data_IF_845970017465
#
_entry.id   IF_845970017465
#
_cell.length_a   1.000
_cell.length_b   1.000
_cell.length_c   1.000
_cell.angle_alpha   90.00
_cell.angle_beta   90.00
_cell.angle_gamma   90.00
#
_symmetry.space_group_name_H-M   'P 1'
#
loop_
_entity.id
_entity.type
_entity.pdbx_description
1 polymer ?
#
# COMPACT_ATOMS: atom_id res chain seq x y z
N UNK A 1 -0.52 -32.29 25.63
CA UNK A 1 -0.64 -31.73 26.83
C UNK A 1 -1.98 -30.33 26.21
N UNK A 2 -1.25 -29.47 25.44
CA UNK A 2 -1.99 -28.47 24.70
C UNK A 2 -3.15 -28.95 23.77
N UNK A 3 -3.05 -30.26 22.83
CA UNK A 3 -4.06 -30.50 22.04
C UNK A 3 -5.19 -30.73 23.12
N UNK A 4 -5.40 -31.40 24.04
CA UNK A 4 -6.26 -31.76 25.10
C UNK A 4 -6.72 -31.09 25.53
N UNK A 5 -5.67 -29.45 25.81
CA UNK A 5 -6.62 -28.49 26.31
C UNK A 5 -7.57 -27.90 25.20
N UNK A 6 -7.05 -27.96 24.13
CA UNK A 6 -7.85 -27.00 23.14
C UNK A 6 -8.97 -27.82 22.82
N UNK A 7 -9.05 -29.39 23.01
CA UNK A 7 -10.17 -29.80 22.55
C UNK A 7 -11.39 -29.79 24.30
N UNK A 8 -10.65 -29.91 25.09
CA UNK A 8 -11.74 -29.44 26.52
C UNK A 8 -12.36 -28.10 26.27
N UNK A 9 -11.44 -27.00 25.54
CA UNK A 9 -12.32 -25.71 25.20
C UNK A 9 -13.37 -25.71 24.12
N UNK A 10 -12.76 -27.03 22.77
CA UNK A 10 -13.94 -26.74 21.61
C UNK A 10 -14.75 -27.63 21.76
N UNK A 11 -15.08 -28.27 22.86
CA UNK A 11 -16.49 -29.26 23.39
C UNK A 11 -17.54 -28.45 24.06
N UNK A 12 -16.62 -27.29 24.95
CA UNK A 12 -18.13 -26.19 24.83
C UNK A 12 -18.88 -25.54 24.00
N UNK A 13 -17.83 -25.44 23.31
CA UNK A 13 -18.42 -24.59 21.73
C UNK A 13 -18.98 -25.66 20.71
N UNK A 14 -18.56 -26.94 20.65
CA UNK A 14 -19.35 -27.96 19.94
C UNK A 14 -21.06 -28.43 20.69
N UNK A 15 -21.03 -28.31 21.44
CA UNK A 15 -22.08 -28.57 22.61
C UNK A 15 -22.91 -27.60 22.45
N UNK A 16 -22.78 -25.85 22.61
CA UNK A 16 -23.63 -25.34 22.22
C UNK A 16 -24.34 -24.95 20.85
N UNK A 17 -23.14 -25.43 19.90
CA UNK A 17 -23.58 -25.37 18.61
C UNK A 17 -24.56 -26.95 17.77
N UNK A 18 -24.48 -27.69 18.29
CA UNK A 18 -25.21 -28.96 18.43
C UNK A 18 -26.84 -28.92 18.82
N UNK A 19 -26.63 -28.39 20.81
CA UNK A 19 -27.83 -27.78 21.01
C UNK A 19 -28.73 -27.21 19.79
N UNK A 20 -27.96 -25.99 19.22
CA UNK A 20 -28.59 -25.46 18.57
C UNK A 20 -29.16 -25.69 17.15
N UNK A 21 -28.25 -26.95 16.54
CA UNK A 21 -28.39 -27.30 15.43
C UNK A 21 -29.48 -28.87 15.31
N UNK A 22 -29.58 -29.31 16.66
CA UNK A 22 -30.71 -30.33 16.89
C UNK A 22 -31.82 -30.39 17.62
N UNK A 23 -31.82 -29.30 18.23
CA UNK A 23 -33.18 -28.43 18.65
C UNK A 23 -33.10 -29.34 20.02
N UNK A 24 -31.73 -29.56 20.52
CA UNK A 24 -31.83 -30.50 22.04
C UNK A 24 -31.88 -29.50 23.20
N UNK A 25 -32.47 -29.64 24.23
CA UNK A 25 -32.80 -29.27 25.54
C UNK A 25 -31.88 -29.15 26.35
N UNK A 26 -30.61 -29.81 26.26
CA UNK A 26 -29.44 -29.71 27.03
C UNK A 26 -28.26 -31.01 26.71
N UNK A 27 -27.45 -30.45 26.67
CA UNK A 27 -26.07 -31.85 25.87
C UNK A 27 -25.29 -31.70 26.99
N UNK A 28 -24.95 -32.84 28.14
CA UNK A 28 -24.14 -33.28 28.95
C UNK A 28 -22.70 -32.97 28.43
N UNK A 29 -21.88 -31.69 28.62
CA UNK A 29 -20.41 -31.63 27.87
C UNK A 29 -19.80 -32.22 28.02
N UNK A 30 -19.46 -32.92 29.24
CA UNK A 30 -18.48 -33.81 29.51
C UNK A 30 -18.33 -35.52 29.10
N UNK A 31 -19.70 -35.82 28.25
CA UNK A 31 -19.70 -37.43 27.84
C UNK A 31 -19.96 -37.33 26.56
N UNK A 32 -21.04 -36.91 26.09
CA UNK A 32 -22.10 -36.88 24.73
C UNK A 32 -21.27 -35.48 23.92
N UNK A 33 -20.49 -35.61 23.74
CA UNK A 33 -20.44 -33.99 22.73
C UNK A 33 -18.87 -34.98 21.62
N UNK A 34 -19.89 -35.27 20.72
CA UNK A 34 -19.12 -36.11 19.59
C UNK A 34 -17.97 -35.31 19.13
N UNK A 35 -16.62 -35.80 18.71
CA UNK A 35 -15.84 -35.40 18.26
C UNK A 35 -15.89 -35.01 16.53
N UNK A 36 -16.52 -33.98 15.81
CA UNK A 36 -16.48 -33.96 14.41
C UNK A 36 -15.39 -33.78 13.79
N UNK A 37 -14.94 -34.38 12.43
CA UNK A 37 -13.86 -33.79 11.82
C UNK A 37 -14.22 -33.51 10.51
N UNK A 38 -13.70 -32.93 9.49
CA UNK A 38 -13.49 -32.32 7.91
C UNK A 38 -12.65 -32.59 7.58
N UNK A 39 -12.62 -33.53 6.87
CA UNK A 39 -11.55 -34.16 6.16
C UNK A 39 -11.59 -33.63 4.06
N UNK A 40 -10.48 -32.83 3.79
CA UNK A 40 -10.72 -32.13 2.42
C UNK A 40 -9.51 -33.02 1.71
N UNK A 41 -9.92 -33.29 0.38
CA UNK A 41 -8.85 -34.04 -0.50
C UNK A 41 -8.15 -32.99 -1.00
N UNK A 42 -7.16 -33.49 -2.00
CA UNK A 42 -6.26 -32.58 -3.15
C UNK A 42 -6.86 -32.68 -4.35
N UNK A 43 -6.35 -31.88 -5.00
CA UNK A 43 -6.89 -31.58 -6.70
C UNK A 43 -6.53 -30.06 -7.41
N UNK A 44 -6.07 -29.47 -6.38
CA UNK A 44 -5.34 -27.79 -6.94
C UNK A 44 -6.22 -27.11 -6.28
N UNK A 45 -6.35 -26.05 -7.58
CA UNK A 45 -7.79 -24.99 -7.19
C UNK A 45 -8.92 -25.73 -7.02
N UNK A 46 -9.68 -26.80 -7.95
CA UNK A 46 -10.43 -27.72 -7.73
C UNK A 46 -11.09 -27.79 -6.21
N UNK A 47 -9.91 -28.55 -5.90
CA UNK A 47 -10.29 -28.89 -4.76
C UNK A 47 -10.29 -27.30 -3.28
N UNK A 48 -9.23 -26.97 -3.53
CA UNK A 48 -9.51 -25.37 -2.97
C UNK A 48 -11.43 -24.46 -2.77
N UNK A 49 -11.64 -24.74 -4.07
CA UNK A 49 -13.00 -24.22 -4.23
C UNK A 49 -14.01 -25.11 -3.86
N UNK A 50 -14.08 -26.62 -4.01
CA UNK A 50 -14.95 -27.50 -3.74
C UNK A 50 -14.95 -27.60 -1.81
N UNK A 51 -14.07 -27.41 -1.11
CA UNK A 51 -13.55 -27.17 -0.04
C UNK A 51 -14.33 -25.93 1.09
N UNK A 52 -14.04 -24.76 0.32
CA UNK A 52 -14.44 -23.57 0.48
C UNK A 52 -16.29 -23.42 0.32
N UNK A 53 -16.59 -24.04 -0.84
CA UNK A 53 -18.29 -24.41 -1.27
C UNK A 53 -18.65 -25.24 0.39
N UNK A 54 -18.16 -26.30 0.26
CA UNK A 54 -18.15 -27.24 1.32
C UNK A 54 -18.04 -26.93 2.63
N UNK A 55 -17.88 -25.78 3.60
CA UNK A 55 -17.66 -25.27 4.93
C UNK A 55 -17.93 -23.91 4.38
N UNK A 56 -18.57 -23.56 3.41
CA UNK A 56 -19.77 -22.20 2.78
C UNK A 56 -21.41 -22.65 3.61
N UNK A 57 -21.16 -24.14 2.97
CA UNK A 57 -22.59 -24.61 3.29
C UNK A 57 -22.54 -25.16 4.74
N UNK A 58 -21.76 -26.05 5.41
CA UNK A 58 -21.71 -25.89 6.98
C UNK A 58 -22.02 -24.96 7.82
N UNK A 59 -21.38 -23.65 7.26
CA UNK A 59 -21.61 -22.36 7.93
C UNK A 59 -23.10 -22.26 7.58
N UNK A 60 -23.70 -21.78 6.87
CA UNK A 60 -25.12 -21.65 6.47
C UNK A 60 -26.02 -22.55 7.21
N UNK A 61 -25.99 -23.94 7.55
CA UNK A 61 -26.10 -24.93 7.95
C UNK A 61 -25.98 -25.26 9.65
N UNK A 62 -25.23 -23.45 10.25
CA UNK A 62 -24.81 -23.78 11.38
C UNK A 62 -24.13 -25.01 12.06
N UNK A 63 -23.49 -25.75 11.39
CA UNK A 63 -22.95 -27.18 11.68
C UNK A 63 -21.29 -26.51 11.97
N UNK A 64 -20.78 -25.77 11.00
CA UNK A 64 -19.57 -25.57 11.18
C UNK A 64 -18.96 -25.40 12.56
N UNK A 65 -19.72 -24.97 13.19
CA UNK A 65 -19.20 -24.61 14.80
C UNK A 65 -19.11 -25.92 15.47
N UNK A 66 -19.55 -27.11 15.16
CA UNK A 66 -20.31 -28.19 15.63
C UNK A 66 -18.83 -29.49 15.33
N UNK A 67 -18.02 -28.66 14.04
CA UNK A 67 -16.45 -29.51 13.85
C UNK A 67 -15.15 -29.18 15.16
N UNK A 68 -14.74 -29.91 15.09
CA UNK A 68 -13.32 -30.39 15.88
C UNK A 68 -12.29 -29.94 15.59
N UNK A 69 -11.85 -30.84 14.18
CA UNK A 69 -10.89 -31.07 13.39
C UNK A 69 -11.22 -30.58 11.92
N UNK A 70 -10.49 -29.96 11.25
CA UNK A 70 -9.85 -29.75 9.94
C UNK A 70 -8.96 -30.37 9.00
N UNK A 71 -9.13 -31.33 8.15
CA UNK A 71 -7.59 -31.66 8.09
C UNK A 71 -7.58 -31.75 6.21
N UNK A 72 -6.94 -31.16 5.49
CA UNK A 72 -6.92 -30.99 3.90
C UNK A 72 -5.26 -31.51 3.33
N UNK A 73 -5.18 -31.71 2.45
CA UNK A 73 -4.23 -32.10 1.64
C UNK A 73 -4.19 -31.49 0.36
N UNK A 74 -2.87 -30.97 -0.03
CA UNK A 74 -2.78 -29.98 -1.62
C UNK A 74 -3.77 -29.07 -1.34
N UNK A 75 -4.64 -28.71 -2.82
CA UNK A 75 -5.51 -27.35 -2.57
C UNK A 75 -6.43 -27.68 -1.44
N UNK A 76 -6.56 -28.47 -1.08
CA UNK A 76 -7.51 -28.05 0.09
C UNK A 76 -6.76 -27.48 1.70
N UNK A 77 -5.36 -28.12 1.64
CA UNK A 77 -4.21 -26.95 2.19
C UNK A 77 -4.09 -25.77 2.22
N UNK A 78 -4.37 -25.21 0.93
CA UNK A 78 -4.42 -23.55 1.02
C UNK A 78 -5.62 -23.26 1.69
N UNK A 79 -6.59 -23.79 1.30
CA UNK A 79 -7.79 -23.16 2.06
C UNK A 79 -8.13 -23.40 3.53
N UNK A 80 -7.21 -24.49 4.63
CA UNK A 80 -7.50 -25.00 5.28
C UNK A 80 -6.82 -24.02 6.18
N UNK A 81 -5.16 -23.25 5.34
CA UNK A 81 -4.37 -22.61 6.16
C UNK A 81 -5.40 -21.24 6.32
N UNK A 82 -6.13 -20.62 5.24
CA UNK A 82 -6.51 -19.70 5.20
C UNK A 82 -7.89 -19.35 6.20
N UNK A 83 -8.51 -20.49 6.39
CA UNK A 83 -9.65 -20.48 7.01
C UNK A 83 -9.21 -20.29 8.81
N UNK A 84 -8.14 -20.48 9.24
CA UNK A 84 -7.62 -19.80 10.13
C UNK A 84 -7.53 -18.24 10.36
N UNK A 85 -7.37 -17.93 9.14
CA UNK A 85 -7.20 -16.27 8.80
C UNK A 85 -7.98 -15.51 8.52
N UNK A 86 -9.61 -16.02 8.32
CA UNK A 86 -11.00 -16.02 7.56
C UNK A 86 -11.17 -15.00 8.22
N UNK A 87 -11.34 -14.03 9.08
CA UNK A 87 -11.71 -13.02 10.00
C UNK A 87 -11.47 -11.51 9.47
N UNK A 88 -10.08 -11.75 7.94
CA UNK A 88 -9.66 -10.17 7.58
C UNK A 88 -10.26 -10.29 5.58
N UNK A 89 -11.35 -9.33 5.42
CA UNK A 89 -11.90 -9.08 3.97
C UNK A 89 -10.51 -8.45 2.93
N UNK A 90 -10.60 -9.61 2.64
CA UNK A 90 -9.38 -9.69 1.37
C UNK A 90 -9.70 -8.48 0.50
N UNK A 91 -9.49 -7.77 -0.08
CA UNK A 91 -9.20 -6.97 -1.32
C UNK A 91 -8.09 -7.02 -2.37
N UNK A 92 -8.93 -6.71 -3.32
CA UNK A 92 -7.50 -6.56 -4.79
C UNK A 92 -6.27 -6.09 -4.10
N UNK A 93 -6.22 -5.48 -3.35
CA UNK A 93 -4.92 -4.41 -2.96
C UNK A 93 -4.27 -5.34 -2.18
N UNK A 94 -4.67 -6.02 -1.27
CA UNK A 94 -4.34 -7.34 -0.44
C UNK A 94 -3.35 -8.49 -1.41
N UNK A 95 -4.00 -8.63 -2.29
CA UNK A 95 -3.34 -9.68 -3.60
C UNK A 95 -2.45 -9.22 -4.19
N UNK A 96 -2.29 -7.95 -4.36
CA UNK A 96 -1.50 -7.35 -5.56
C UNK A 96 -0.12 -6.95 -3.95
N UNK A 97 -0.06 -6.90 -2.85
CA UNK A 97 0.30 -7.24 -1.80
C UNK A 97 1.34 -7.99 -1.78
N UNK A 98 1.04 -9.60 -1.90
CA UNK A 98 1.47 -10.05 -2.54
C UNK A 98 2.56 -10.82 -3.48
N UNK A 99 1.84 -9.80 -4.65
CA UNK A 99 2.29 -10.21 -5.94
C UNK A 99 4.05 -9.02 -6.02
N UNK A 100 3.72 -8.15 -5.15
CA UNK A 100 4.92 -6.42 -5.34
C UNK A 100 5.82 -7.66 -4.38
N UNK A 101 5.13 -8.21 -3.05
CA UNK A 101 6.32 -8.58 -1.98
C UNK A 101 7.38 -10.29 -3.49
N UNK A 102 6.48 -11.07 -3.93
CA UNK A 102 7.01 -11.68 -4.81
C UNK A 102 8.07 -11.06 -5.58
N UNK A 103 7.79 -10.24 -6.20
CA UNK A 103 8.54 -9.30 -7.53
C UNK A 103 9.93 -8.86 -6.48
N UNK A 104 9.85 -7.97 -5.87
CA UNK A 104 10.84 -7.44 -4.96
C UNK A 104 11.54 -8.44 -4.45
N UNK A 105 11.17 -9.35 -3.44
CA UNK A 105 12.37 -10.66 -3.03
C UNK A 105 11.89 -11.78 -3.05
N UNK A 106 11.37 -12.30 -4.18
CA UNK A 106 11.25 -13.55 -4.84
C UNK A 106 10.27 -14.44 -3.80
N UNK A 107 11.04 -15.44 -2.90
CA UNK A 107 10.44 -16.35 -1.91
C UNK A 107 10.40 -16.33 -0.37
N UNK A 108 11.37 -15.22 -0.03
CA UNK A 108 11.82 -14.94 1.23
C UNK A 108 10.52 -13.99 1.74
N UNK A 109 10.22 -14.33 2.70
CA UNK A 109 8.95 -13.43 3.66
C UNK A 109 9.75 -12.20 4.50
N UNK A 110 9.27 -10.99 3.91
CA UNK A 110 9.32 -10.24 4.67
C UNK A 110 8.99 -10.08 6.23
N UNK A 111 9.58 -9.57 7.57
CA UNK A 111 9.00 -9.06 8.76
C UNK A 111 7.88 -8.39 8.60
N UNK A 112 7.58 -7.86 9.42
CA UNK A 112 6.38 -7.26 10.08
C UNK A 112 6.60 -5.46 10.08
N UNK A 113 5.85 -4.67 10.19
CA UNK A 113 6.27 -3.10 10.53
C UNK A 113 7.21 -2.91 11.67
N UNK A 114 6.60 -3.57 12.67
CA UNK A 114 7.58 -3.41 14.32
C UNK A 114 8.43 -4.51 14.26
N UNK A 115 9.25 -5.30 12.84
CA UNK A 115 10.40 -5.87 12.60
C UNK A 115 11.41 -4.96 12.74
N UNK A 116 11.02 -3.94 11.82
CA UNK A 116 12.01 -2.54 11.90
C UNK A 116 12.56 -1.80 13.13
N UNK A 117 11.95 -2.13 14.12
CA UNK A 117 12.04 -1.41 15.33
C UNK A 117 13.88 -2.10 15.66
N UNK A 118 14.10 -2.85 15.15
CA UNK A 118 15.61 -3.37 15.33
C UNK A 118 16.40 -2.80 14.52
N UNK A 119 16.06 -2.02 13.49
CA UNK A 119 16.72 -1.32 12.98
C UNK A 119 17.25 0.23 12.99
N UNK A 120 16.21 0.25 14.36
CA UNK A 120 16.17 1.83 14.68
C UNK A 120 16.60 1.50 15.99
N UNK A 121 16.72 0.27 16.87
CA UNK A 121 17.71 -0.08 18.28
C UNK A 121 18.50 1.07 19.11
N UNK A 122 19.58 1.58 17.91
CA UNK A 122 20.63 2.01 18.15
C UNK A 122 20.44 3.58 17.95
N UNK A 123 19.41 3.86 17.00
CA UNK A 123 19.08 5.23 16.15
C UNK A 123 19.86 5.39 15.09
N UNK A 124 20.88 4.52 14.53
CA UNK A 124 21.77 4.12 13.91
C UNK A 124 20.90 4.32 12.01
N UNK A 125 19.52 4.29 12.03
CA UNK A 125 18.97 4.54 10.56
C UNK A 125 17.97 5.94 11.17
N UNK A 126 17.75 6.30 10.24
CA UNK A 126 16.19 7.58 10.07
C UNK A 126 15.16 6.35 10.15
N UNK A 127 14.07 7.28 11.14
CA UNK A 127 12.85 6.83 11.36
C UNK A 127 11.81 6.87 9.84
N UNK A 128 12.14 5.51 9.12
CA UNK A 128 11.06 5.39 8.46
C UNK A 128 9.21 5.65 9.00
N UNK A 129 8.58 6.72 8.30
CA UNK A 129 7.24 7.05 8.13
C UNK A 129 6.44 6.98 7.16
N UNK A 130 5.13 6.37 7.37
CA UNK A 130 4.96 5.45 5.82
C UNK A 130 2.89 6.49 6.14
N UNK A 131 2.33 6.42 5.10
CA UNK A 131 1.25 7.59 5.03
C UNK A 131 0.29 6.72 3.94
N UNK A 132 -1.27 7.08 4.86
CA UNK A 132 -1.93 6.20 3.75
C UNK A 132 -3.01 7.31 3.85
N UNK A 133 -4.05 7.45 3.00
CA UNK A 133 -5.48 8.81 3.35
C UNK A 133 -6.84 7.43 3.91
N UNK A 134 -7.28 7.88 4.62
CA UNK A 134 -8.30 7.05 5.04
C UNK A 134 -9.80 8.12 4.19
N UNK A 135 -10.68 6.84 2.93
CA UNK A 135 -11.51 7.67 2.22
C UNK A 135 -12.86 6.81 2.85
N UNK A 136 -13.74 7.81 2.99
CA UNK A 136 -15.40 7.16 3.40
C UNK A 136 -16.46 7.67 1.68
N UNK A 137 -16.97 6.42 1.23
CA UNK A 137 -17.93 6.17 0.51
C UNK A 137 -17.51 6.96 -0.63
N UNK A 138 -16.42 7.23 -1.22
CA UNK A 138 -15.76 7.74 -2.76
C UNK A 138 -15.83 8.80 -2.48
N UNK A 139 -15.90 9.69 -1.64
CA UNK A 139 -15.27 10.61 -1.21
C UNK A 139 -14.00 10.57 -0.58
N UNK A 140 -12.86 11.08 -0.55
CA UNK A 140 -11.67 11.76 -0.18
C UNK A 140 -11.90 12.48 1.02
N UNK A 141 -12.36 12.15 2.35
CA UNK A 141 -12.28 13.44 3.38
C UNK A 141 -10.81 13.10 4.05
N UNK A 142 -9.88 13.72 3.53
CA UNK A 142 -8.54 14.20 3.51
C UNK A 142 -8.27 13.44 5.26
N UNK A 143 -7.94 12.52 5.57
CA UNK A 143 -7.23 11.78 6.95
C UNK A 143 -6.60 11.59 6.61
N UNK A 144 -4.99 12.18 6.81
CA UNK A 144 -3.37 11.20 7.36
C UNK A 144 -3.51 10.40 8.27
N UNK A 145 -3.50 9.15 7.35
CA UNK A 145 -2.99 7.99 8.60
C UNK A 145 -1.72 8.06 8.55
N UNK A 146 -0.52 7.96 9.46
CA UNK A 146 0.24 7.74 9.65
C UNK A 146 0.82 6.48 10.28
N UNK A 147 2.14 5.80 10.03
CA UNK A 147 2.61 4.43 10.22
C UNK A 147 4.43 4.72 10.35
N UNK A 148 4.39 4.03 11.41
CA UNK A 148 6.22 4.04 12.03
C UNK A 148 6.08 2.66 12.54
N UNK A 149 7.38 2.16 12.37
CA UNK A 149 7.48 0.76 13.21
C UNK A 149 7.00 1.02 14.68
N UNK A 150 6.95 1.86 15.49
CA UNK A 150 6.29 2.29 17.19
C UNK A 150 4.59 1.80 16.84
N UNK A 151 4.36 3.22 16.04
CA UNK A 151 2.74 3.56 16.00
C UNK A 151 2.42 3.65 14.99
N UNK A 152 0.76 3.49 15.03
CA UNK A 152 0.02 3.70 13.88
C UNK A 152 -1.03 4.79 13.95
N UNK A 153 -1.19 5.61 13.03
CA UNK A 153 -2.24 6.97 14.13
C UNK A 153 -2.95 7.92 13.13
N UNK A 154 -3.93 8.51 13.76
CA UNK A 154 -4.33 10.35 12.78
C UNK A 154 -3.65 10.97 13.66
N UNK A 155 -2.95 11.77 13.12
CA UNK A 155 -2.51 13.33 13.72
C UNK A 155 -3.34 13.66 14.09
N UNK A 156 -5.11 14.06 13.21
CA UNK A 156 -5.82 14.88 13.37
C UNK A 156 -6.79 14.15 14.75
N UNK A 157 -6.63 13.24 14.50
CA UNK A 157 -7.42 12.94 16.15
C UNK A 157 -6.82 12.74 16.96
N UNK A 158 -4.89 13.18 16.99
CA UNK A 158 -3.86 12.79 18.02
C UNK A 158 -4.12 11.36 18.91
N UNK A 159 -4.45 10.18 17.53
CA UNK A 159 -5.01 9.17 18.37
C UNK A 159 -4.37 7.95 17.68
N UNK A 160 -3.00 7.48 18.43
CA UNK A 160 -2.12 6.98 17.84
C UNK A 160 -2.03 5.10 18.46
N UNK A 161 -1.90 3.58 17.97
CA UNK A 161 -1.56 2.86 18.50
C UNK A 161 -0.54 2.24 18.30
N UNK A 162 -0.06 0.98 18.97
CA UNK A 162 1.02 0.47 18.28
C UNK A 162 0.77 -0.44 17.06
N UNK A 163 1.95 -0.50 16.05
CA UNK A 163 1.84 -0.93 15.05
C UNK A 163 1.71 -2.45 14.77
N UNK A 164 2.07 -3.20 15.56
CA UNK A 164 1.82 -4.68 16.03
C UNK A 164 0.47 -4.89 16.13
N UNK A 165 -0.69 -3.88 16.81
CA UNK A 165 -1.79 -4.00 16.79
C UNK A 165 -2.72 -3.47 15.81
N UNK A 166 -2.47 -2.66 14.86
CA UNK A 166 -2.81 -2.54 13.86
C UNK A 166 -3.72 -3.44 12.94
N UNK A 167 -4.68 -3.44 12.68
CA UNK A 167 -5.71 -4.45 12.33
C UNK A 167 -6.42 -5.03 12.76
N UNK A 168 -6.54 -5.08 14.21
CA UNK A 168 -7.15 -5.80 15.52
C UNK A 168 -8.82 -4.86 15.44
N UNK A 169 -9.55 -5.91 16.10
CA UNK A 169 -10.73 -5.15 16.74
C UNK A 169 -10.59 -4.37 17.76
N UNK A 170 -11.12 -2.84 17.95
CA UNK A 170 -10.93 -2.16 19.00
C UNK A 170 -12.40 -1.61 19.45
N UNK A 171 -12.76 -1.07 20.63
CA UNK A 171 -14.18 -0.42 20.90
C UNK A 171 -13.30 0.47 22.09
N UNK A 172 -13.79 1.52 22.34
CA UNK A 172 -13.42 2.76 23.29
C UNK A 172 -11.96 2.45 23.55
N UNK A 173 -10.81 2.50 22.35
CA UNK A 173 -9.49 2.39 22.85
C UNK A 173 -9.31 1.01 23.28
N UNK A 174 -9.87 -0.19 23.95
CA UNK A 174 -9.59 -0.90 24.10
C UNK A 174 -9.92 -2.17 22.81
N UNK A 175 -9.02 -2.97 22.87
CA UNK A 175 -8.56 -4.56 21.94
C UNK A 175 -9.68 -5.10 22.66
N UNK A 176 -10.56 -5.56 21.76
CA UNK A 176 -11.83 -6.60 21.73
C UNK A 176 -11.05 -7.90 21.39
N UNK A 177 -10.53 -7.67 19.97
CA UNK A 177 -10.24 -8.93 19.30
C UNK A 177 -8.74 -8.61 18.39
N UNK A 178 -7.49 -8.96 19.24
CA UNK A 178 -5.81 -8.98 18.72
C UNK A 178 -6.32 -10.21 17.68
N UNK A 179 -5.98 -9.77 16.89
CA UNK A 179 -5.25 -9.63 14.92
C UNK A 179 -3.63 -10.09 14.92
N UNK A 180 -3.31 -11.13 14.34
CA UNK A 180 -1.70 -10.97 13.97
C UNK A 180 -1.62 -9.96 12.61
N UNK A 181 -0.35 -9.19 13.33
CA UNK A 181 0.54 -8.32 12.44
C UNK A 181 0.23 -8.71 11.35
N UNK A 182 0.12 -8.08 10.10
CA UNK A 182 -0.25 -8.13 8.90
C UNK A 182 1.50 -7.94 8.37
N UNK A 183 1.72 -8.43 7.20
CA UNK A 183 3.29 -8.72 6.53
C UNK A 183 3.35 -7.37 6.09
N UNK A 184 4.54 -6.55 5.61
CA UNK A 184 4.94 -5.29 5.76
C UNK A 184 4.22 -5.18 4.15
N UNK A 185 4.61 -6.00 3.25
CA UNK A 185 4.40 -5.66 1.87
C UNK A 185 2.80 -5.45 1.60
N UNK A 186 1.72 -5.91 2.36
CA UNK A 186 0.42 -5.99 2.45
C UNK A 186 0.18 -4.61 2.95
N UNK A 187 0.84 -4.02 3.86
CA UNK A 187 0.87 -2.45 4.37
C UNK A 187 1.15 -1.92 2.95
N UNK A 188 2.45 -1.97 3.32
CA UNK A 188 2.67 -1.11 1.77
C UNK A 188 1.64 -1.05 0.48
N UNK A 189 1.71 -1.98 -0.03
CA UNK A 189 0.70 -2.31 -0.70
C UNK A 189 -0.79 -1.45 -0.65
N UNK A 190 -0.92 -1.02 0.72
CA UNK A 190 -2.13 -0.42 0.95
C UNK A 190 -2.27 1.00 0.76
N UNK A 191 -0.53 1.69 0.86
CA UNK A 191 -0.59 2.43 0.80
C UNK A 191 0.24 3.29 -0.64
N UNK A 192 0.50 2.06 -1.87
CA UNK A 192 0.95 2.37 -2.50
C UNK A 192 0.23 2.09 -3.94
N UNK A 193 -0.83 1.47 -3.67
CA UNK A 193 -1.88 1.33 -4.66
C UNK A 193 -2.44 2.36 -4.89
N UNK A 194 -1.92 2.84 -6.34
CA UNK A 194 -2.54 4.30 -6.98
C UNK A 194 -4.17 3.38 -7.62
N UNK A 195 -5.16 3.12 -6.94
CA UNK A 195 -6.56 2.84 -7.60
C UNK A 195 -7.22 4.62 -8.08
N UNK A 196 -6.76 4.76 -9.36
CA UNK A 196 -6.64 5.83 -9.95
C UNK A 196 -8.27 5.71 -9.40
N UNK A 197 -9.06 6.79 -9.64
CA UNK A 197 -9.99 7.49 -9.11
C UNK A 197 -11.17 7.31 -9.72
N UNK A 198 -11.51 6.33 -8.92
CA UNK A 198 -13.44 5.40 -10.16
C UNK A 198 -14.44 6.54 -10.19
N UNK A 199 -14.67 7.52 -11.20
CA UNK A 199 -15.23 8.07 -11.58
C UNK A 199 -16.05 6.74 -12.43
N UNK A 200 -17.04 6.30 -11.50
CA UNK A 200 -17.98 5.29 -11.61
C UNK A 200 -18.80 5.09 -13.05
N UNK A 201 -18.23 6.38 -14.52
CA UNK A 201 -18.86 6.58 -15.57
C UNK A 201 -17.66 6.62 -16.64
N UNK A 202 -18.20 5.10 -17.14
CA UNK A 202 -17.46 4.65 -18.54
C UNK A 202 -15.90 4.70 -18.82
N UNK A 203 -14.88 4.32 -17.42
CA UNK A 203 -13.41 4.23 -17.66
C UNK A 203 -12.88 3.53 -16.95
N UNK A 204 -13.93 1.98 -16.52
CA UNK A 204 -14.14 1.42 -15.85
C UNK A 204 -13.33 -0.29 -16.81
N UNK A 205 -13.52 -0.49 -17.48
CA UNK A 205 -12.73 -1.70 -18.03
C UNK A 205 -11.61 -1.81 -18.14
N UNK A 206 -10.79 -0.66 -19.09
CA UNK A 206 -9.51 -0.45 -18.94
C UNK A 206 -8.81 -0.57 -17.53
N UNK A 207 -8.67 -0.06 -16.71
CA UNK A 207 -7.49 -0.07 -15.57
C UNK A 207 -7.93 -1.65 -15.21
N UNK A 208 -9.13 -1.99 -14.58
CA UNK A 208 -9.27 -3.14 -14.64
C UNK A 208 -8.61 -4.02 -14.89
N UNK A 209 -8.84 -4.31 -16.46
CA UNK A 209 -8.13 -5.23 -17.68
C UNK A 209 -6.64 -5.25 -17.74
N UNK A 210 -5.82 -3.97 -17.60
CA UNK A 210 -4.68 -3.99 -17.64
C UNK A 210 -3.92 -4.41 -16.40
N UNK A 211 -4.66 -3.87 -14.83
CA UNK A 211 -4.05 -4.77 -14.26
C UNK A 211 -4.61 -6.29 -13.63
N UNK A 212 -5.59 -6.47 -14.40
CA UNK A 212 -5.42 -7.88 -14.60
C UNK A 212 -4.27 -8.67 -16.15
N UNK A 213 -4.53 -8.10 -16.81
CA UNK A 213 -3.40 -8.31 -17.51
C UNK A 213 -2.08 -8.55 -17.45
N UNK A 214 -1.45 -7.26 -16.55
CA UNK A 214 0.04 -7.33 -15.85
C UNK A 214 -0.35 -8.33 -15.04
N UNK A 215 -1.10 -8.57 -13.69
CA UNK A 215 -1.37 -9.45 -13.14
C UNK A 215 -1.23 -11.25 -13.85
N UNK A 216 -2.04 -11.22 -14.50
CA UNK A 216 -1.88 -12.51 -15.73
C UNK A 216 -0.67 -12.72 -16.66
N UNK A 217 -0.04 -11.67 -16.64
CA UNK A 217 1.44 -11.44 -17.29
C UNK A 217 2.24 -11.75 -16.37
N UNK A 218 2.30 -11.56 -15.23
CA UNK A 218 3.17 -11.81 -13.91
C UNK A 218 3.11 -13.22 -13.47
N UNK A 219 1.49 -13.84 -13.66
CA UNK A 219 1.33 -15.20 -13.17
C UNK A 219 2.27 -16.44 -14.40
N UNK A 220 1.86 -16.32 -15.92
CA UNK A 220 2.15 -16.63 -16.84
C UNK A 220 3.71 -16.51 -17.46
N UNK A 221 4.37 -15.73 -16.39
CA UNK A 221 5.80 -15.50 -16.62
C UNK A 221 6.67 -16.57 -15.24
N UNK A 222 6.11 -16.48 -14.30
CA UNK A 222 6.49 -17.28 -13.10
C UNK A 222 6.10 -18.53 -12.57
N UNK A 223 4.83 -18.75 -13.68
CA UNK A 223 3.92 -20.44 -13.17
C UNK A 223 4.44 -21.46 -14.49
N UNK A 224 5.39 -22.01 -14.31
CA UNK A 224 6.10 -23.00 -15.60
C UNK A 224 5.35 -23.69 -15.75
N UNK A 225 4.55 -24.64 -14.42
CA UNK A 225 3.17 -25.35 -14.14
C UNK A 225 2.08 -25.19 -14.59
N UNK A 226 1.91 -24.47 -15.50
CA UNK A 226 0.38 -24.16 -15.85
C UNK A 226 0.48 -23.78 -17.91
N UNK A 227 1.42 -25.50 -17.95
CA UNK A 227 1.33 -26.21 -19.51
C UNK A 227 0.22 -26.66 -19.85
N UNK A 228 -0.70 -25.69 -19.52
CA UNK A 228 -2.32 -26.36 -20.23
C UNK A 228 -2.31 -26.50 -21.37
N UNK A 229 -1.51 -27.76 -22.28
CA UNK A 229 -1.65 -27.90 -23.58
C UNK A 229 -3.07 -28.05 -24.34
N UNK A 230 -3.36 -27.15 -25.25
CA UNK A 230 -4.30 -27.17 -26.08
C UNK A 230 -3.90 -26.46 -27.79
N UNK A 231 -3.59 -27.11 -28.80
CA UNK A 231 -3.14 -26.76 -30.10
C UNK A 231 -3.90 -25.49 -30.80
N UNK A 232 -3.76 -24.56 -30.80
CA UNK A 232 -3.80 -23.79 -32.57
C UNK A 232 -2.23 -23.80 -33.05
N UNK A 233 -2.87 -24.68 -34.03
CA UNK A 233 -1.70 -24.15 -35.17
C UNK A 233 -0.76 -23.77 -35.09
N UNK A 234 0.97 -24.60 -34.88
CA UNK A 234 1.78 -24.28 -35.07
C UNK A 234 2.43 -24.26 -35.89
N UNK A 235 3.09 -23.10 -37.10
CA UNK A 235 4.33 -23.84 -37.95
C UNK A 235 5.39 -24.25 -37.03
N UNK A 236 6.02 -25.26 -37.17
CA UNK A 236 6.90 -26.30 -37.24
C UNK A 236 8.04 -25.67 -37.87
N UNK A 237 8.99 -24.87 -36.90
CA UNK A 237 10.68 -24.67 -37.14
C UNK A 237 11.02 -25.98 -36.67
N UNK A 238 11.89 -26.48 -36.75
CA UNK A 238 12.62 -27.97 -36.19
C UNK A 238 13.66 -27.52 -35.67
N UNK A 239 14.05 -26.31 -35.12
CA UNK A 239 15.42 -25.94 -34.68
C UNK A 239 15.80 -25.65 -33.03
N UNK A 240 16.28 -26.57 -32.28
CA UNK A 240 16.07 -26.53 -31.10
C UNK A 240 16.94 -25.31 -29.73
N UNK A 241 16.81 -24.29 -30.59
CA UNK A 241 17.61 -22.82 -30.55
C UNK A 241 16.95 -21.87 -30.22
N UNK A 242 15.32 -21.90 -30.55
CA UNK A 242 14.40 -21.17 -30.16
C UNK A 242 13.31 -20.94 -29.62
N UNK A 243 13.23 -19.82 -28.20
CA UNK A 243 12.80 -20.35 -27.38
C UNK A 243 11.22 -19.39 -27.92
N UNK A 244 10.24 -20.33 -27.88
CA UNK A 244 8.38 -20.05 -28.67
C UNK A 244 8.10 -18.39 -27.19
N UNK A 245 7.73 -17.80 -28.45
CA UNK A 245 6.94 -16.73 -28.60
C UNK A 245 5.58 -16.88 -28.26
N UNK A 246 5.03 -16.97 -26.77
CA UNK A 246 4.31 -16.92 -26.21
C UNK A 246 3.30 -15.27 -26.62
N UNK A 247 2.38 -15.83 -27.67
CA UNK A 247 1.24 -14.71 -27.31
C UNK A 247 0.07 -14.60 -26.47
N UNK A 248 0.34 -13.58 -25.52
CA UNK A 248 -0.93 -13.79 -24.62
C UNK A 248 -2.30 -12.40 -24.63
N UNK A 249 -3.20 -13.73 -25.47
CA UNK A 249 -4.47 -12.81 -25.57
C UNK A 249 -5.79 -13.17 -24.06
N UNK A 250 -6.44 -11.62 -24.06
CA UNK A 250 -6.94 -11.70 -22.91
C UNK A 250 -8.46 -12.79 -22.79
N UNK A 251 -8.39 -13.34 -23.84
CA UNK A 251 -9.35 -14.27 -24.26
C UNK A 251 -9.34 -16.05 -23.72
N UNK A 252 -7.97 -16.20 -22.83
CA UNK A 252 -7.77 -17.61 -22.35
C UNK A 252 -9.04 -17.24 -21.69
N UNK A 253 -9.75 -18.53 -20.73
CA UNK A 253 -10.51 -18.80 -20.05
C UNK A 253 -10.32 -18.61 -18.60
N UNK A 254 -8.61 -18.94 -18.49
CA UNK A 254 -7.85 -18.44 -16.47
C UNK A 254 -7.92 -17.65 -17.18
N UNK A 255 -7.21 -16.53 -17.56
CA UNK A 255 -7.58 -14.69 -18.05
C UNK A 255 -9.01 -14.62 -17.31
N UNK A 256 -10.54 -15.20 -17.70
CA UNK A 256 -11.80 -14.83 -17.48
C UNK A 256 -11.94 -15.11 -16.09
N UNK A 257 -11.26 -15.86 -15.59
CA UNK A 257 -11.47 -16.61 -14.69
C UNK A 257 -10.78 -16.07 -13.18
N UNK A 258 -9.86 -15.73 -13.45
CA UNK A 258 -9.02 -14.76 -12.51
C UNK A 258 -9.85 -13.36 -12.33
N UNK A 259 -9.57 -12.72 -14.06
CA UNK A 259 -10.76 -11.33 -14.09
C UNK A 259 -11.86 -11.43 -13.18
N UNK A 260 -12.69 -12.56 -13.41
CA UNK A 260 -14.32 -12.57 -12.59
C UNK A 260 -14.10 -12.58 -11.30
N UNK A 261 -13.04 -13.31 -10.82
CA UNK A 261 -12.52 -13.41 -9.55
C UNK A 261 -11.82 -11.91 -8.72
N UNK A 262 -11.19 -11.38 -9.58
CA UNK A 262 -10.46 -10.07 -8.85
C UNK A 262 -11.59 -9.09 -9.20
N UNK A 263 -12.63 -8.75 -10.00
CA UNK A 263 -13.61 -7.62 -10.02
C UNK A 263 -14.31 -7.93 -9.51
N UNK A 264 -14.88 -9.06 -8.31
CA UNK A 264 -15.85 -9.65 -7.73
C UNK A 264 -15.30 -9.12 -6.40
N UNK A 265 -14.11 -8.34 -5.66
CA UNK A 265 -13.67 -8.15 -4.52
C UNK A 265 -13.82 -6.26 -4.68
N UNK A 266 -13.85 -5.95 -2.85
CA UNK A 266 -13.64 -4.36 -2.99
C UNK A 266 -11.86 -3.98 -3.51
N UNK A 267 -12.18 -3.33 -3.97
CA UNK A 267 -10.80 -3.14 -4.40
C UNK A 267 -10.01 -1.59 -3.54
N UNK A 268 -10.67 -1.52 -2.55
CA UNK A 268 -10.30 -0.35 -1.58
C UNK A 268 -9.96 -1.58 -0.40
N UNK A 269 -8.70 -1.84 0.67
CA UNK A 269 -8.62 -2.54 1.78
C UNK A 269 -9.29 -2.02 2.48
N UNK A 270 -9.92 -2.44 3.89
CA UNK A 270 -10.74 -2.75 4.37
C UNK A 270 -10.18 -2.83 5.96
N UNK A 271 -10.07 -1.97 7.07
CA UNK A 271 -8.92 -2.62 8.20
C UNK A 271 -9.97 -2.12 9.09
N UNK A 272 -10.07 -2.29 10.18
CA UNK A 272 -11.15 -2.65 11.69
C UNK A 272 -10.68 -1.33 12.09
N UNK A 273 -11.31 -0.49 12.51
CA UNK A 273 -10.89 1.32 13.00
C UNK A 273 -10.59 1.62 14.61
N UNK A 274 -9.61 1.46 14.59
CA UNK A 274 -9.19 1.43 16.08
C UNK A 274 -9.66 2.93 16.83
N UNK A 275 -10.14 3.49 16.02
CA UNK A 275 -10.75 4.86 16.38
C UNK A 275 -12.89 4.48 16.99
N UNK A 276 -12.51 3.11 16.98
CA UNK A 276 -14.45 2.92 16.79
C UNK A 276 -14.98 3.34 18.23
N UNK A 277 -15.93 3.65 18.66
CA UNK A 277 -16.82 3.92 19.63
C UNK A 277 -16.11 5.51 20.70
N UNK A 278 -15.12 6.05 19.88
CA UNK A 278 -14.91 7.07 20.65
C UNK A 278 -15.92 8.14 20.18
N UNK A 279 -15.99 9.21 21.04
CA UNK A 279 -16.77 10.58 20.72
C UNK A 279 -15.77 11.56 20.76
N UNK A 280 -15.96 12.50 20.30
CA UNK A 280 -15.34 13.75 19.75
C UNK A 280 -15.32 14.86 21.28
N UNK A 281 -14.54 15.59 21.73
CA UNK A 281 -14.81 16.13 22.15
C UNK A 281 -15.43 17.45 22.16
N UNK A 282 -16.38 18.15 23.33
CA UNK A 282 -17.58 19.35 22.77
C UNK A 282 -16.53 20.61 22.06
N UNK A 283 -15.09 20.70 22.13
CA UNK A 283 -14.37 21.86 21.94
C UNK A 283 -13.67 21.42 20.76
N UNK A 284 -13.80 19.84 20.17
CA UNK A 284 -12.87 19.49 19.02
C UNK A 284 -12.56 20.57 17.75
N UNK A 285 -13.50 21.51 17.56
CA UNK A 285 -13.68 22.55 16.73
C UNK A 285 -12.53 23.38 17.09
N UNK A 286 -12.68 23.97 17.82
CA UNK A 286 -11.37 25.12 18.58
C UNK A 286 -9.76 24.47 17.86
N UNK A 287 -9.46 23.24 17.95
CA UNK A 287 -8.36 22.07 17.76
C UNK A 287 -8.26 22.87 16.08
N UNK A 288 -6.92 23.37 15.72
CA UNK A 288 -6.39 23.65 14.34
C UNK A 288 -6.61 22.37 13.42
N UNK A 289 -6.12 21.26 13.83
CA UNK A 289 -6.22 20.05 13.04
C UNK A 289 -8.00 19.65 12.12
N UNK A 290 -8.78 20.37 13.12
CA UNK A 290 -10.10 20.51 12.63
C UNK A 290 -10.70 21.82 11.89
N UNK A 291 -11.01 21.57 10.12
CA UNK A 291 -11.53 22.80 9.47
C UNK A 291 -12.90 22.70 9.69
N UNK A 292 -12.99 23.56 10.89
CA UNK A 292 -14.75 23.24 11.71
C UNK A 292 -15.79 24.63 11.10
N UNK A 293 -14.64 25.92 10.66
CA UNK A 293 -14.93 27.20 10.47
C UNK A 293 -15.67 27.39 9.28
N UNK A 294 -15.50 26.41 8.05
CA UNK A 294 -16.63 26.13 6.86
C UNK A 294 -17.02 25.19 7.10
N UNK A 295 -18.86 25.71 6.72
CA UNK A 295 -19.68 25.28 7.48
C UNK A 295 -20.13 23.92 6.18
N UNK A 296 -19.23 23.86 5.22
CA UNK A 296 -19.49 23.19 4.23
C UNK A 296 -18.43 22.00 4.02
N UNK A 297 -17.88 22.15 5.12
CA UNK A 297 -16.40 21.26 5.59
C UNK A 297 -17.04 19.73 6.19
N UNK A 298 -16.82 18.67 5.67
CA UNK A 298 -16.87 17.62 6.15
C UNK A 298 -16.82 17.33 8.16
N UNK A 299 -15.71 18.19 8.77
CA UNK A 299 -15.45 18.55 10.03
C UNK A 299 -16.65 19.09 10.60
N UNK A 300 -17.41 20.01 9.98
CA UNK A 300 -18.24 20.65 10.66
C UNK A 300 -19.07 19.22 11.53
N UNK A 301 -19.56 18.17 10.70
CA UNK A 301 -20.99 17.34 11.01
C UNK A 301 -19.90 16.15 11.66
N UNK A 302 -19.48 16.55 13.32
CA UNK A 302 -19.05 15.42 14.03
C UNK A 302 -19.19 14.27 14.01
N UNK A 303 -20.94 13.80 14.12
CA UNK A 303 -21.12 12.52 13.50
C UNK A 303 -20.68 11.77 12.18
N UNK A 304 -20.18 12.27 11.54
CA UNK A 304 -20.01 11.86 10.34
C UNK A 304 -18.30 11.45 10.34
N UNK A 305 -17.55 12.00 11.44
CA UNK A 305 -16.15 11.67 11.39
C UNK A 305 -16.16 10.14 12.33
N UNK A 306 -14.70 9.54 11.41
CA UNK A 306 -14.21 8.76 11.33
C UNK A 306 -14.50 7.83 13.09
N UNK A 307 -14.27 8.13 14.05
CA UNK A 307 -14.50 7.04 15.64
C UNK A 307 -16.13 6.59 15.34
N UNK A 308 -16.82 7.34 14.70
CA UNK A 308 -18.43 6.73 13.95
C UNK A 308 -18.33 5.56 12.87
N UNK A 309 -17.03 5.30 12.25
CA UNK A 309 -16.97 4.33 11.12
C UNK A 309 -16.78 2.79 11.92
N UNK A 310 -17.42 1.32 11.48
CA UNK A 310 -16.71 0.38 11.96
C UNK A 310 -15.07 0.18 11.33
N UNK A 311 -14.80 0.52 10.11
CA UNK A 311 -13.76 0.26 9.76
C UNK A 311 -13.40 1.59 8.74
N UNK A 312 -11.84 1.13 8.47
CA UNK A 312 -11.22 2.03 7.65
C UNK A 312 -10.81 1.95 6.29
N UNK A 313 -11.05 2.78 5.25
CA UNK A 313 -10.63 2.11 3.42
C UNK A 313 -9.02 2.98 3.80
N UNK A 314 -8.23 2.42 3.58
CA UNK A 314 -7.04 3.11 3.50
C UNK A 314 -6.62 3.11 1.61
N UNK A 315 -6.38 4.06 1.41
CA UNK A 315 -5.68 4.56 0.06
C UNK A 315 -4.38 5.25 -0.13
N UNK A 316 -3.72 5.23 -1.12
CA UNK A 316 -2.61 5.94 -1.99
C UNK A 316 -2.55 7.77 -1.31
N UNK A 317 -1.45 8.40 -0.28
CA UNK A 317 -2.11 9.79 -0.57
C UNK A 317 -1.42 10.46 -1.78
N UNK A 318 -0.77 9.74 -2.74
CA UNK A 318 -0.93 10.32 -4.33
C UNK A 318 -2.09 11.37 -4.66
N UNK A 319 -3.09 10.82 -4.42
CA UNK A 319 -4.58 11.25 -4.94
C UNK A 319 -4.43 12.64 -4.30
N UNK A 320 -4.11 12.97 -3.43
CA UNK A 320 -3.84 14.47 -2.69
C UNK A 320 -2.96 15.20 -2.89
N UNK A 321 -1.82 14.81 -2.36
CA UNK A 321 -0.25 15.44 -2.75
C UNK A 321 0.85 14.11 -3.11
N UNK A 322 1.31 13.89 -4.37
CA UNK A 322 2.08 13.15 -4.74
C UNK A 322 3.81 13.16 -3.98
N UNK A 323 3.67 13.64 -2.56
CA UNK A 323 5.04 13.75 -1.42
C UNK A 323 4.63 13.41 0.02
N UNK A 324 5.02 12.96 0.13
CA UNK A 324 5.29 12.76 1.83
C UNK A 324 5.78 14.01 3.17
N UNK A 325 5.39 15.24 2.23
CA UNK A 325 5.56 16.41 3.48
C UNK A 325 4.39 16.71 4.44
N UNK A 326 3.21 16.11 4.56
CA UNK A 326 2.34 16.29 5.43
C UNK A 326 2.91 16.02 7.22
N UNK A 327 3.38 14.50 7.00
CA UNK A 327 4.12 13.93 8.40
C UNK A 327 5.51 15.12 8.83
N UNK A 328 6.27 15.22 8.05
CA UNK A 328 7.19 15.91 8.61
C UNK A 328 6.73 17.73 9.00
N UNK A 329 6.04 18.00 8.32
CA UNK A 329 5.42 19.24 8.59
C UNK A 329 4.58 19.49 9.85
N UNK A 330 4.44 18.37 10.29
CA UNK A 330 3.42 18.51 11.41
C UNK A 330 4.03 18.83 13.02
N UNK A 331 3.15 19.87 13.52
CA UNK A 331 3.71 20.67 14.82
C UNK A 331 4.60 19.74 15.89
N UNK A 332 4.61 18.38 15.87
CA UNK A 332 5.16 17.39 16.60
C UNK A 332 6.51 17.27 16.47
N UNK A 333 7.02 17.17 15.11
CA UNK A 333 8.22 17.08 14.45
C UNK A 333 8.76 18.11 14.01
N UNK A 334 8.61 19.08 13.58
CA UNK A 334 9.13 20.20 13.05
C UNK A 334 10.25 20.51 12.20
N UNK A 335 10.35 19.95 11.25
CA UNK A 335 11.28 19.71 10.36
C UNK A 335 11.95 21.30 10.40
N UNK A 336 13.65 21.47 11.14
CA UNK A 336 13.56 22.79 9.77
C UNK A 336 13.99 22.48 8.35
N UNK A 337 14.90 21.60 8.30
CA UNK A 337 15.38 21.52 7.16
C UNK A 337 14.95 20.31 5.87
N UNK A 338 14.13 20.24 5.14
CA UNK A 338 13.29 19.75 4.38
C UNK A 338 14.62 19.09 2.65
N UNK A 339 14.53 18.02 2.76
CA UNK A 339 15.28 17.37 1.57
C UNK A 339 13.66 16.78 0.53
N UNK A 340 13.40 17.62 -0.79
CA UNK A 340 12.52 16.62 -1.12
C UNK A 340 12.64 16.54 -2.67
N UNK A 341 12.47 14.98 -3.03
CA UNK A 341 13.40 14.56 -3.82
C UNK A 341 11.93 14.23 -4.34
N UNK A 342 11.75 15.32 -5.58
CA UNK A 342 10.53 14.90 -6.49
C UNK A 342 10.59 14.14 -7.97
N UNK A 343 10.02 12.93 -8.19
CA UNK A 343 10.17 12.07 -8.78
C UNK A 343 8.26 11.91 -9.41
N UNK A 344 7.56 12.38 -9.37
CA UNK A 344 6.39 12.94 -9.57
C UNK A 344 6.54 12.89 -11.13
N UNK A 345 4.89 11.70 -11.65
CA UNK A 345 5.16 11.61 -12.96
C UNK A 345 4.48 13.24 -13.75
N UNK A 346 5.08 14.04 -13.89
CA UNK A 346 3.94 15.41 -14.35
C UNK A 346 4.95 16.41 -14.92
N UNK A 347 4.53 16.98 -16.14
CA UNK A 347 5.49 17.95 -16.59
C UNK A 347 5.61 18.90 -16.22
N UNK A 348 4.83 19.69 -14.62
CA UNK A 348 5.29 20.90 -13.74
C UNK A 348 5.75 20.20 -12.93
N UNK A 349 7.40 20.48 -12.62
CA UNK A 349 8.19 19.98 -12.22
C UNK A 349 8.20 20.96 -10.59
N UNK A 350 6.63 21.84 -10.49
CA UNK A 350 6.94 22.25 -9.03
C UNK A 350 5.32 21.94 -8.78
N UNK A 351 4.65 21.63 -9.27
CA UNK A 351 3.13 20.87 -9.33
C UNK A 351 2.71 20.41 -7.59
N UNK A 352 4.07 19.53 -7.05
CA UNK A 352 3.97 18.61 -5.71
C UNK A 352 4.27 19.90 -4.88
N UNK A 353 5.03 20.80 -4.64
CA UNK A 353 5.02 22.38 -3.87
C UNK A 353 3.96 22.92 -3.79
N UNK A 354 3.57 23.47 -5.04
CA UNK A 354 2.74 24.32 -5.39
C UNK A 354 1.38 23.40 -4.36
N UNK A 355 1.06 22.52 -4.28
CA UNK A 355 -0.19 21.37 -3.80
C UNK A 355 -0.12 21.63 -2.23
N UNK A 356 1.87 21.49 -1.94
CA UNK A 356 2.02 21.22 -0.35
C UNK A 356 1.96 23.19 0.33
N UNK A 357 2.29 23.71 -0.62
CA UNK A 357 1.83 25.22 -0.07
C UNK A 357 0.61 25.49 -0.27
N UNK A 358 -0.54 24.96 -0.43
CA UNK A 358 -1.51 25.16 -0.57
C UNK A 358 -2.22 24.72 0.10
N UNK A 359 -1.66 23.45 0.76
CA UNK A 359 -2.00 22.49 1.91
C UNK A 359 -1.95 23.13 3.00
N UNK A 360 -0.37 23.44 3.27
CA UNK A 360 0.09 24.42 4.61
C UNK A 360 -0.79 25.61 4.47
N UNK A 361 -1.04 26.75 3.22
CA UNK A 361 -2.13 27.79 3.73
C UNK A 361 -3.06 27.65 4.28
N UNK A 362 -4.08 26.61 3.78
CA UNK A 362 -5.32 26.55 4.39
C UNK A 362 -5.95 26.39 6.12
N UNK A 363 -4.34 25.29 6.32
CA UNK A 363 -3.91 24.59 7.73
C UNK A 363 -3.41 25.27 8.51
N UNK A 364 -2.90 26.69 8.16
CA UNK A 364 -2.27 27.94 8.75
C UNK A 364 -0.51 27.23 9.29
N UNK A 365 0.01 26.26 8.55
CA UNK A 365 1.19 25.29 9.21
C UNK A 365 2.31 26.49 8.53
N UNK A 366 3.26 27.09 8.69
CA UNK A 366 4.10 27.30 8.46
C UNK A 366 4.86 26.99 6.99
N UNK A 367 5.58 27.27 5.81
CA UNK A 367 5.69 26.71 4.82
C UNK A 367 6.40 28.02 3.83
N UNK A 368 7.73 27.91 3.09
CA UNK A 368 8.11 28.75 2.31
C UNK A 368 6.92 29.43 1.32
N UNK A 369 7.82 30.45 0.98
CA UNK A 369 6.27 31.52 0.08
C UNK A 369 7.43 31.30 -0.96
N UNK A 370 6.47 30.99 -2.32
CA UNK A 370 7.22 30.61 -3.32
C UNK A 370 6.82 31.42 -4.53
N UNK A 371 7.77 31.83 -5.30
CA UNK A 371 7.17 33.22 -6.11
C UNK A 371 7.38 32.15 -7.73
N UNK A 372 6.25 31.22 -7.96
CA UNK A 372 6.63 30.27 -9.41
C UNK A 372 6.24 31.22 -10.38
N UNK A 373 5.95 32.63 -10.75
CA UNK A 373 6.38 33.12 -11.85
C UNK A 373 7.88 33.44 -12.10
N UNK A 374 8.76 33.68 -11.37
CA UNK A 374 9.35 33.72 -11.11
C UNK A 374 10.60 32.34 -11.85
N UNK A 375 10.06 31.72 -10.81
CA UNK A 375 10.78 30.17 -11.49
C UNK A 375 10.22 29.67 -12.79
N UNK A 376 9.06 30.10 -13.78
CA UNK A 376 8.72 29.97 -14.84
C UNK A 376 9.90 30.27 -15.53
N UNK A 377 10.23 31.65 -15.40
CA UNK A 377 10.45 32.52 -16.49
C UNK A 377 12.14 31.72 -16.32
N UNK A 378 12.64 31.62 -15.22
CA UNK A 378 14.49 30.93 -15.00
C UNK A 378 14.53 29.96 -15.63
N UNK A 379 15.80 29.48 -16.69
CA UNK A 379 15.80 28.11 -16.81
C UNK A 379 15.82 26.87 -15.88
N UNK A 380 15.68 26.13 -16.37
CA UNK A 380 15.10 24.54 -15.15
C UNK A 380 16.46 24.31 -14.74
N UNK A 381 16.57 24.32 -13.85
CA UNK A 381 17.72 23.79 -12.62
C UNK A 381 17.84 21.86 -11.86
N UNK A 382 18.77 21.32 -11.60
CA UNK A 382 18.44 20.18 -10.79
C UNK A 382 18.34 20.15 -9.41
N UNK A 383 18.54 21.77 -8.94
CA UNK A 383 18.03 21.90 -7.59
C UNK A 383 17.50 23.38 -6.85
N UNK A 384 16.74 23.79 -6.15
CA UNK A 384 15.80 24.69 -5.86
C UNK A 384 15.97 24.69 -4.42
N UNK A 385 16.71 26.37 -3.91
CA UNK A 385 16.87 26.18 -1.81
C UNK A 385 15.38 27.32 -1.96
N UNK A 386 14.21 27.09 -1.18
CA UNK A 386 13.09 28.06 -0.48
C UNK A 386 13.81 28.47 0.87
N UNK A 387 13.97 29.32 1.21
CA UNK A 387 13.50 29.94 3.06
C UNK A 387 13.14 30.66 2.54
N UNK A 388 12.37 31.52 3.72
CA UNK A 388 12.11 32.45 4.46
C UNK A 388 12.78 32.93 5.48
N UNK A 389 13.67 34.39 5.55
CA UNK A 389 14.31 34.79 6.30
C UNK A 389 13.87 35.63 7.31
N UNK A 390 12.66 35.98 7.36
CA UNK A 390 11.61 36.76 8.13
C UNK A 390 10.77 35.98 9.14
N UNK A 391 11.18 34.51 9.10
CA UNK A 391 10.21 33.82 9.86
C UNK A 391 10.99 32.03 9.82
N UNK A 392 11.91 32.15 10.89
CA UNK A 392 12.32 30.58 11.06
C UNK A 392 11.89 29.43 11.95
N UNK A 393 10.37 29.84 12.02
CA UNK A 393 9.74 28.85 12.13
C UNK A 393 9.06 28.06 10.48
N UNK A 394 9.57 28.52 10.00
CA UNK A 394 9.66 28.08 8.45
C UNK A 394 10.76 27.39 7.99
N UNK A 395 10.10 25.88 6.98
CA UNK A 395 11.27 24.87 6.91
C UNK A 395 11.75 25.68 5.67
N UNK A 396 13.34 25.60 5.78
CA UNK A 396 14.06 25.26 4.20
C UNK A 396 13.86 23.72 3.58
N UNK A 397 13.26 24.55 2.74
CA UNK A 397 12.99 23.16 1.75
C UNK A 397 13.97 23.26 0.35
N UNK A 398 14.69 22.70 0.17
CA UNK A 398 15.58 21.93 -0.78
C UNK A 398 15.21 21.01 -1.84
N UNK A 399 14.60 21.49 -3.09
CA UNK A 399 13.99 20.35 -3.87
C UNK A 399 14.33 20.28 -4.99
N UNK A 400 14.55 19.08 -5.67
CA UNK A 400 15.50 18.18 -6.74
C UNK A 400 14.04 17.39 -7.38
N UNK A 401 13.93 18.36 -8.27
CA UNK A 401 12.90 18.18 -9.12
C UNK A 401 14.23 16.91 -10.39
N UNK A 402 13.19 15.82 -10.87
CA UNK A 402 13.68 14.70 -11.77
C UNK A 402 13.87 15.63 -13.20
N UNK A 403 15.25 15.86 -13.69
CA UNK A 403 15.93 16.74 -14.87
C UNK A 403 16.85 15.93 -15.13
N UNK A 404 17.02 16.08 -16.45
CA UNK A 404 18.61 15.69 -16.94
C UNK A 404 18.88 17.07 -17.42
N UNK A 405 19.52 17.79 -16.56
CA UNK A 405 20.37 19.07 -17.72
C UNK A 405 21.69 18.72 -17.94
N UNK A 406 22.81 19.20 -16.66
CA UNK A 406 24.02 19.02 -17.01
C UNK A 406 24.32 17.34 -17.18
N UNK A 407 23.56 16.51 -16.59
CA UNK A 407 24.22 15.27 -17.01
C UNK A 407 24.16 14.98 -17.83
N UNK A 408 23.60 15.46 -18.89
CA UNK A 408 24.06 14.89 -20.62
C UNK A 408 25.56 15.76 -20.76
N UNK A 409 25.87 16.18 -19.89
CA UNK A 409 27.57 16.70 -20.46
C UNK A 409 28.40 16.21 -19.62
N UNK A 410 28.56 15.88 -18.71
CA UNK A 410 29.31 15.51 -17.43
C UNK A 410 28.53 14.40 -16.93
N UNK A 411 29.85 13.59 -15.97
CA UNK A 411 29.58 11.74 -15.89
C UNK A 411 29.78 12.22 -14.51
N UNK A 412 30.31 13.18 -13.97
CA UNK A 412 30.83 13.47 -12.01
C UNK A 412 31.04 14.87 -12.45
N UNK A 413 30.73 15.80 -11.22
CA UNK A 413 30.59 16.90 -10.86
C UNK A 413 32.04 17.09 -11.49
N UNK A 414 32.30 18.18 -12.43
CA UNK A 414 33.30 18.97 -13.01
C UNK A 414 34.22 17.72 -13.94
N UNK A 415 33.77 16.88 -14.53
CA UNK A 415 33.94 15.42 -15.21
C UNK A 415 33.67 15.53 -16.43
N UNK A 416 33.94 16.11 -16.95
CA UNK A 416 33.28 16.34 -18.85
C UNK A 416 33.49 14.46 -19.18
N UNK A 417 32.27 14.29 -19.87
CA UNK A 417 32.11 13.35 -20.58
C UNK A 417 32.93 12.77 -21.94
N UNK A 418 33.37 11.53 -22.25
CA UNK A 418 33.98 11.56 -23.50
C UNK A 418 32.85 11.11 -24.17
N UNK A 419 33.31 11.17 -25.56
CA UNK A 419 32.27 10.95 -27.16
C UNK A 419 31.34 9.53 -26.80
N UNK A 420 31.61 8.65 -26.62
CA UNK A 420 31.46 7.46 -26.29
C UNK A 420 30.65 7.17 -24.79
N UNK A 421 30.66 8.03 -23.94
CA UNK A 421 29.93 8.38 -22.68
C UNK A 421 28.75 9.13 -22.86
N UNK A 422 28.72 10.13 -23.70
CA UNK A 422 27.51 11.23 -24.13
C UNK A 422 26.40 10.29 -24.43
N UNK A 423 26.71 8.96 -25.11
CA UNK A 423 25.33 8.27 -25.72
C UNK A 423 24.43 7.56 -24.05
N UNK A 424 25.38 7.45 -23.11
CA UNK A 424 24.74 7.59 -21.66
C UNK A 424 23.42 8.16 -20.79
N UNK A 425 24.20 9.15 -21.17
CA UNK A 425 24.09 10.67 -20.65
C UNK A 425 22.44 11.26 -21.42
N UNK A 426 22.67 11.13 -22.78
CA UNK A 426 21.65 11.93 -23.44
C UNK A 426 20.47 11.46 -23.72
N UNK A 427 19.93 11.35 -22.95
CA UNK A 427 18.67 11.06 -23.18
C UNK A 427 17.11 11.73 -22.46
N UNK A 428 15.61 11.62 -22.87
CA UNK A 428 15.29 12.55 -22.20
C UNK A 428 14.21 11.71 -21.14
N UNK A 429 13.63 12.72 -20.16
CA UNK A 429 12.55 11.68 -19.43
C UNK A 429 11.42 12.38 -20.12
N UNK A 430 10.65 11.81 -21.10
CA UNK A 430 9.62 12.38 -21.71
C UNK A 430 8.18 11.87 -20.93
N UNK A 431 7.86 12.76 -20.48
CA UNK A 431 6.26 13.09 -19.30
C UNK A 431 5.20 12.62 -19.93
N UNK A 432 5.12 13.01 -21.18
CA UNK A 432 3.75 12.56 -22.21
C UNK A 432 4.10 11.45 -22.70
N UNK A 433 4.67 10.77 -23.25
CA UNK A 433 5.13 9.31 -23.42
C UNK A 433 4.70 8.30 -22.74
N UNK A 434 3.55 7.56 -22.74
CA UNK A 434 3.37 6.54 -22.57
C UNK A 434 4.28 5.46 -22.55
N UNK A 435 5.12 5.42 -23.78
CA UNK A 435 6.33 4.54 -24.19
C UNK A 435 7.70 4.54 -23.22
N UNK A 436 7.46 5.91 -22.21
CA UNK A 436 8.92 6.28 -21.55
C UNK A 436 8.95 5.47 -20.98
N UNK A 437 10.58 4.49 -21.18
CA UNK A 437 11.06 3.24 -19.88
C UNK A 437 10.41 4.06 -18.40
N UNK A 438 10.55 4.93 -17.97
CA UNK A 438 10.50 5.57 -16.23
C UNK A 438 8.79 5.99 -16.16
N UNK A 439 8.16 5.74 -17.14
CA UNK A 439 6.74 5.89 -17.11
C UNK A 439 5.93 5.01 -15.88
N UNK A 440 5.18 5.63 -14.95
CA UNK A 440 4.41 5.08 -13.50
C UNK A 440 4.18 3.71 -13.76
N UNK A 441 3.93 3.62 -15.07
CA UNK A 441 2.89 1.74 -14.67
C UNK A 441 3.47 0.94 -15.74
N UNK A 442 5.02 1.47 -16.12
CA UNK A 442 6.44 0.32 -15.95
C UNK A 442 6.72 -0.28 -15.24
N UNK A 443 7.00 -1.32 -14.95
CA UNK A 443 6.93 -2.41 -13.25
C UNK A 443 8.59 -3.00 -13.72
N UNK A 444 8.78 -2.89 -14.84
CA UNK A 444 10.20 -3.62 -15.35
C UNK A 444 10.99 -2.72 -16.59
N UNK A 445 12.26 -2.60 -15.53
CA UNK A 445 13.31 -1.83 -16.15
C UNK A 445 14.73 -3.11 -17.09
N UNK A 446 14.73 -2.18 -18.44
CA UNK A 446 16.19 -3.06 -18.79
C UNK A 446 17.20 -2.47 -18.03
N UNK A 447 18.18 -3.33 -17.39
CA UNK A 447 19.25 -3.09 -16.89
C UNK A 447 20.21 -2.03 -17.13
N UNK A 448 19.82 -1.34 -18.79
CA UNK A 448 20.52 0.22 -18.60
C UNK A 448 19.33 1.12 -18.50
N UNK A 449 18.56 1.32 -18.65
CA UNK A 449 17.20 2.10 -18.04
C UNK A 449 17.41 2.30 -17.17
N UNK A 450 17.48 1.15 -15.48
CA UNK A 450 17.94 1.37 -14.32
C UNK A 450 19.24 2.00 -13.85
N UNK A 451 20.66 1.92 -14.50
CA UNK A 451 21.44 2.45 -14.72
C UNK A 451 21.53 3.66 -15.11
N UNK A 452 20.52 4.25 -15.97
CA UNK A 452 20.84 5.51 -16.61
C UNK A 452 19.67 6.45 -15.32
N UNK A 453 18.97 6.00 -14.57
CA UNK A 453 17.96 6.53 -14.06
C UNK A 453 18.62 6.92 -12.89
N UNK A 454 19.53 5.92 -11.80
CA UNK A 454 20.10 6.12 -11.04
C UNK A 454 21.48 6.57 -10.79
N UNK A 455 21.94 6.61 -12.05
CA UNK A 455 23.32 7.41 -12.26
C UNK A 455 22.74 9.00 -12.17
N UNK A 456 21.32 9.62 -12.88
CA UNK A 456 21.09 10.45 -13.07
C UNK A 456 20.77 11.16 -11.79
N UNK A 457 19.98 10.43 -11.25
CA UNK A 457 20.00 10.86 -9.73
C UNK A 457 20.62 11.02 -8.78
N UNK A 458 21.50 10.24 -8.78
CA UNK A 458 22.75 10.19 -8.36
C UNK A 458 23.55 11.68 -8.32
N UNK A 459 24.12 11.90 -9.60
CA UNK A 459 24.37 12.97 -9.90
C UNK A 459 24.28 14.32 -9.68
N UNK A 460 22.28 14.50 -9.65
CA UNK A 460 22.31 15.82 -9.65
C UNK A 460 21.97 16.07 -7.98
N UNK A 461 22.08 14.82 -7.41
CA UNK A 461 22.75 15.23 -5.70
C UNK A 461 24.16 15.90 -5.46
N UNK A 462 24.96 14.75 -5.68
CA UNK A 462 25.99 15.08 -5.33
C UNK A 462 27.04 16.48 -6.37
N UNK A 463 26.21 16.58 -7.72
CA UNK A 463 26.80 18.22 -8.12
C UNK A 463 26.28 19.18 -7.20
N UNK A 464 25.00 19.08 -6.20
CA UNK A 464 24.91 20.47 -5.76
C UNK A 464 25.43 20.39 -4.57
N UNK A 465 26.24 19.42 -3.52
CA UNK A 465 26.48 19.25 -2.82
C UNK A 465 27.19 20.26 -1.91
N UNK A 466 27.42 21.39 -2.55
CA UNK A 466 28.20 22.97 -1.86
C UNK A 466 26.64 23.58 -1.41
N UNK A 467 25.56 23.29 -2.16
CA UNK A 467 24.41 23.89 -1.85
C UNK A 467 23.74 23.30 -0.10
N UNK A 468 23.63 21.88 -0.50
CA UNK A 468 23.26 20.86 0.88
C UNK A 468 23.96 21.62 2.05
N UNK A 469 25.39 21.04 2.00
CA UNK A 469 26.21 22.07 3.17
C UNK A 469 26.02 23.19 3.48
N UNK A 470 26.52 24.18 2.48
CA UNK A 470 25.77 25.60 3.00
C UNK A 470 24.26 26.02 3.59
N UNK A 471 23.31 24.77 3.44
CA UNK A 471 22.20 25.43 4.04
C UNK A 471 22.25 24.51 5.46
N UNK A 472 22.69 23.19 5.64
CA UNK A 472 22.85 22.48 6.74
C UNK A 472 23.85 23.31 7.76
N UNK A 473 25.14 24.31 7.51
CA UNK A 473 25.64 25.43 8.23
C UNK A 473 24.38 26.17 8.41
N UNK A 474 24.13 26.48 7.11
CA UNK A 474 23.05 27.99 8.40
C UNK A 474 22.34 27.83 9.75
N UNK A 475 21.75 26.60 9.46
CA UNK A 475 20.98 26.20 10.86
C UNK A 475 21.94 25.38 11.78
N UNK A 476 23.10 25.49 12.20
CA UNK A 476 23.80 25.23 13.34
C UNK A 476 24.58 26.60 13.71
N UNK A 477 24.10 27.47 13.63
CA UNK A 477 24.48 29.15 14.46
C UNK A 477 23.08 29.38 14.89
#
# INVERSE_FOLDING_TARGET
MEENNFLVKRQNVVSQALQKALNLSSIDVTSQVPLVAVVCSGGGTRAMCGTFGGLRALQKLQLLDTVSYITGISGSTWLCFKTQILHQILSLVDMWGLAIEYLIQGKKQMGTLSDQQMALSKGQNPLPIYTALNMKNALCIEKWCEFTPYEVGFTKYGVFIPAQTFGSEYYLGHIVKKLPESGIYTLLVKMCCVCRNMDFTSYDYNFVMENILLYVQICLIYLPTMKTSYPLSVDTDDKPSTSDTLQVSPMSDLAKKLSNFLTCRPIISQVFNFLRGFHLHRNYSENCDFTTWKDTHPDAFPNSLTPADATLGLVDTAFVIKSGFPPVLCCNRRADVILSLNYAWDPDHFKVIKQTQEYCAERKIPFPKIDYKKLESEPIREVYVFEDKENPDVPIVIHFPLVNVSFKQFKSPGEYQGKAELEEGDFDIDFTSMFCPFATHNLTYQPEDFQKLTNLTTYNILNNTDKLKLTAGATGE
#
